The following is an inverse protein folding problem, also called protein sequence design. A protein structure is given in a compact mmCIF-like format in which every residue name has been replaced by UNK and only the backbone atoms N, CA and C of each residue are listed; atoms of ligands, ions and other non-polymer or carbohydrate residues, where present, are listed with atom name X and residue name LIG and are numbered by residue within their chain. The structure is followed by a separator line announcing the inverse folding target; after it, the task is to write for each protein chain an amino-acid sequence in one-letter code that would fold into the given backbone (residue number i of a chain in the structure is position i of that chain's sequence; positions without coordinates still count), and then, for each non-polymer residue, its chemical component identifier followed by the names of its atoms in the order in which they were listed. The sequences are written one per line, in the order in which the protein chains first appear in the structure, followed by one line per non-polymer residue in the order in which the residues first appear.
data_IF_071705473336
#
_entry.id   IF_071705473336
#
_cell.length_a   1.000
_cell.length_b   1.000
_cell.length_c   1.000
_cell.angle_alpha   90.00
_cell.angle_beta   90.00
_cell.angle_gamma   90.00
#
_symmetry.space_group_name_H-M   'P 1'
#
loop_
_entity.id
_entity.type
_entity.pdbx_description
1 polymer ?
#
# COMPACT_ATOMS: atom_id res chain seq x y z
N UNK A 1 -17.66 16.18 17.27
CA UNK A 1 -16.28 15.17 16.81
C UNK A 1 -16.58 13.89 15.31
N UNK A 2 -15.75 14.27 14.79
CA UNK A 2 -16.57 13.64 13.10
C UNK A 2 -15.76 12.50 12.77
N UNK A 3 -16.23 11.48 13.28
CA UNK A 3 -15.73 10.03 13.06
C UNK A 3 -15.01 10.40 11.56
N UNK A 4 -13.30 10.02 11.45
CA UNK A 4 -12.58 10.57 10.44
C UNK A 4 -13.01 8.70 9.92
N UNK A 5 -13.71 8.35 9.05
CA UNK A 5 -14.01 7.72 8.02
C UNK A 5 -12.16 7.58 7.39
N UNK A 6 -11.75 6.68 6.70
CA UNK A 6 -10.76 6.67 6.08
C UNK A 6 -11.13 6.48 5.10
N UNK A 7 -11.64 8.13 4.48
CA UNK A 7 -11.83 8.51 3.16
C UNK A 7 -10.41 7.99 2.08
N UNK A 8 -10.65 7.65 1.42
CA UNK A 8 -9.72 7.49 -0.10
C UNK A 8 -8.69 8.95 -0.48
N UNK A 9 -7.92 8.96 -0.36
CA UNK A 9 -7.21 10.27 -0.86
C UNK A 9 -6.02 10.20 -1.50
N UNK A 10 -6.79 10.90 -3.00
CA UNK A 10 -7.50 11.47 -3.14
C UNK A 10 -8.91 10.76 -3.00
N UNK A 11 -9.97 11.21 -2.43
CA UNK A 11 -11.39 10.69 -2.99
C UNK A 11 -11.94 10.55 -4.49
N UNK A 12 -11.26 11.42 -5.72
CA UNK A 12 -11.33 11.03 -7.19
C UNK A 12 -10.63 10.80 -7.37
N UNK A 13 -10.98 9.19 -8.31
CA UNK A 13 -9.97 8.58 -9.33
C UNK A 13 -9.09 9.49 -10.36
N UNK A 14 -7.84 8.48 -10.31
CA UNK A 14 -7.52 9.45 -12.01
C UNK A 14 -8.38 9.09 -13.06
N UNK A 15 -8.30 10.14 -14.01
CA UNK A 15 -9.11 9.99 -15.38
C UNK A 15 -8.77 8.70 -16.40
N UNK A 16 -7.76 7.61 -16.07
CA UNK A 16 -7.60 6.22 -16.24
C UNK A 16 -6.72 5.62 -15.27
N UNK A 17 -7.18 4.33 -15.26
CA UNK A 17 -6.64 3.75 -14.38
C UNK A 17 -5.37 2.86 -14.85
N UNK A 18 -4.95 3.06 -16.15
CA UNK A 18 -3.49 2.52 -16.64
C UNK A 18 -2.82 3.60 -17.53
N UNK A 19 -3.27 4.80 -17.12
CA UNK A 19 -2.66 6.30 -18.30
C UNK A 19 -1.74 6.50 -16.65
N UNK A 20 0.18 6.16 -16.44
CA UNK A 20 0.58 6.76 -15.79
C UNK A 20 0.94 7.98 -15.46
N UNK A 21 0.80 9.06 -17.13
CA UNK A 21 0.24 10.51 -16.13
C UNK A 21 -0.72 10.80 -15.70
N UNK A 22 -1.69 10.26 -16.12
CA UNK A 22 -3.38 10.97 -15.63
C UNK A 22 -3.04 9.88 -13.79
N UNK A 23 -2.38 9.12 -13.90
CA UNK A 23 -2.08 8.68 -12.06
C UNK A 23 -1.52 9.55 -11.28
N UNK A 24 -0.26 9.67 -11.25
CA UNK A 24 0.90 10.41 -11.26
C UNK A 24 0.08 11.63 -10.91
N UNK A 25 -0.13 12.59 -12.02
CA UNK A 25 -0.14 13.57 -11.91
C UNK A 25 -1.80 13.75 -11.00
N UNK A 26 -2.84 13.11 -10.60
CA UNK A 26 -3.74 12.84 -9.74
C UNK A 26 -3.67 12.79 -8.13
N UNK A 27 -2.58 11.99 -8.10
CA UNK A 27 -2.16 11.74 -6.65
C UNK A 27 -1.17 12.75 -6.14
N UNK A 28 -0.71 13.75 -7.55
CA UNK A 28 0.46 14.77 -7.01
C UNK A 28 -0.42 16.29 -6.33
N UNK A 29 -2.01 16.50 -7.74
CA UNK A 29 -2.25 17.28 -7.33
C UNK A 29 -3.07 17.01 -5.95
N UNK A 30 -3.75 15.85 -5.38
CA UNK A 30 -3.63 15.49 -4.62
C UNK A 30 -3.08 16.28 -3.22
N UNK A 31 -1.81 15.42 -3.02
CA UNK A 31 -1.18 15.79 -2.20
C UNK A 31 -0.97 17.18 -2.15
N UNK A 32 -0.23 17.93 -3.29
CA UNK A 32 -0.11 18.91 -3.42
C UNK A 32 -0.79 20.44 -2.43
N UNK A 33 -2.14 20.28 -2.79
CA UNK A 33 -3.60 20.72 -1.94
C UNK A 33 -3.76 20.66 -0.70
N UNK A 34 -2.46 20.10 0.10
CA UNK A 34 -3.40 19.64 1.33
C UNK A 34 -2.25 21.20 2.28
N UNK A 35 -3.22 21.86 2.84
CA UNK A 35 -2.96 22.50 3.55
C UNK A 35 -1.70 22.14 4.95
N UNK A 36 -2.39 20.97 5.54
CA UNK A 36 -2.01 20.13 6.93
C UNK A 36 -1.62 18.77 6.57
N UNK A 37 -0.65 18.16 7.23
CA UNK A 37 -0.61 16.60 7.31
C UNK A 37 -1.29 16.32 8.99
N UNK A 38 -1.43 14.69 9.05
CA UNK A 38 -2.30 14.57 9.98
C UNK A 38 -0.99 13.64 10.77
N UNK A 39 -1.42 13.36 12.36
CA UNK A 39 -0.49 12.21 12.58
C UNK A 39 -0.82 10.83 12.28
N UNK A 40 -0.29 9.98 11.76
CA UNK A 40 -0.29 8.66 10.95
C UNK A 40 -1.03 7.84 12.41
N UNK A 41 -0.41 7.90 13.40
CA UNK A 41 -0.36 7.03 14.36
C UNK A 41 -1.96 7.02 15.17
N UNK A 42 -2.38 8.51 15.18
CA UNK A 42 -3.34 8.64 16.08
C UNK A 42 -4.81 8.18 15.19
N UNK A 43 -4.71 6.81 15.13
CA UNK A 43 -5.88 5.62 14.80
C UNK A 43 -6.54 5.60 15.89
N UNK A 44 -7.78 6.08 16.51
CA UNK A 44 -8.62 4.84 17.51
C UNK A 44 -9.00 3.56 17.26
N UNK A 45 -9.41 3.38 15.84
CA UNK A 45 -9.80 2.03 14.95
C UNK A 45 -8.53 1.28 14.75
N UNK A 46 -6.81 1.63 14.97
CA UNK A 46 -6.08 0.99 14.78
C UNK A 46 -4.93 1.17 15.94
N UNK A 47 -5.29 1.14 17.21
CA UNK A 47 -4.01 1.25 18.55
C UNK A 47 -2.92 0.37 18.19
N UNK A 48 -1.66 0.78 19.01
CA UNK A 48 -0.82 0.03 19.32
C UNK A 48 -1.05 -1.64 19.58
N UNK A 49 -0.41 -2.80 19.73
CA UNK A 49 -0.50 -3.84 19.35
C UNK A 49 -1.72 -4.47 18.27
N UNK A 50 -2.72 -3.50 17.83
CA UNK A 50 -3.49 -3.96 16.74
C UNK A 50 -3.32 -4.92 15.60
N UNK A 51 -3.83 -5.97 15.35
CA UNK A 51 -3.82 -7.17 13.99
C UNK A 51 -5.10 -7.19 13.59
N UNK A 52 -4.13 -7.71 12.63
CA UNK A 52 -5.48 -7.50 11.01
C UNK A 52 -4.73 -8.50 9.96
N UNK A 53 -5.28 -9.43 9.19
CA UNK A 53 -4.72 -9.83 7.67
C UNK A 53 -4.91 -9.76 6.73
N UNK A 54 -4.16 -8.95 6.22
CA UNK A 54 -4.10 -8.46 5.08
C UNK A 54 -3.67 -9.26 3.51
N UNK A 55 -4.02 -9.19 2.51
CA UNK A 55 -2.92 -9.22 1.04
C UNK A 55 -2.09 -8.26 0.92
N UNK A 56 -0.88 -8.34 0.39
CA UNK A 56 -0.03 -7.13 -0.21
C UNK A 56 0.59 -7.60 -1.02
N UNK A 57 1.67 -6.93 -1.46
CA UNK A 57 3.16 -7.41 -2.79
C UNK A 57 3.43 -6.93 -1.83
N UNK A 58 5.14 -8.21 -1.49
CA UNK A 58 6.18 -7.69 -0.98
C UNK A 58 7.38 -7.13 -1.91
N UNK A 59 7.37 -5.71 -1.68
CA UNK A 59 8.23 -4.92 -2.48
C UNK A 59 9.55 -4.79 -1.94
N UNK A 60 10.10 -5.27 -0.80
CA UNK A 60 11.14 -4.88 0.04
C UNK A 60 12.27 -6.13 -1.08
N UNK A 61 11.78 -7.05 -1.65
CA UNK A 61 12.61 -7.32 -2.07
C UNK A 61 13.49 -7.06 -3.41
N UNK A 62 12.95 -6.02 -3.92
CA UNK A 62 13.76 -5.59 -5.18
C UNK A 62 14.61 -4.72 -4.81
N UNK A 63 16.17 -4.41 -4.91
CA UNK A 63 16.62 -4.01 -4.61
C UNK A 63 17.15 -2.60 -5.02
N UNK A 64 16.48 -1.93 -6.36
CA UNK A 64 16.04 -0.68 -7.05
C UNK A 64 15.66 0.22 -6.11
N UNK A 65 14.09 -0.47 -5.72
CA UNK A 65 13.31 0.30 -4.99
C UNK A 65 13.32 0.53 -3.35
N UNK A 66 14.45 -0.60 -3.05
CA UNK A 66 15.04 -0.45 -1.84
C UNK A 66 15.91 0.87 -1.53
N UNK A 67 17.14 0.93 -2.84
CA UNK A 67 18.03 2.02 -2.68
C UNK A 67 17.41 2.88 -2.85
N UNK A 68 16.14 3.51 -3.98
CA UNK A 68 15.37 4.77 -3.92
C UNK A 68 14.52 5.09 -2.73
N UNK A 69 14.01 3.91 -2.67
CA UNK A 69 13.49 4.58 -1.24
C UNK A 69 14.48 5.09 0.29
N UNK A 70 15.63 4.10 0.25
CA UNK A 70 16.62 4.83 1.27
C UNK A 70 16.83 6.05 0.93
N UNK A 71 17.04 6.53 -0.11
CA UNK A 71 18.13 7.93 -0.60
C UNK A 71 17.07 8.81 -0.73
N UNK A 72 15.56 8.79 -1.14
CA UNK A 72 14.30 9.74 -0.63
C UNK A 72 14.16 9.86 0.45
N UNK A 73 14.21 8.90 1.74
CA UNK A 73 14.35 8.34 3.12
C UNK A 73 15.35 9.44 4.02
N UNK A 74 16.38 9.22 3.90
CA UNK A 74 17.77 9.96 3.77
C UNK A 74 17.62 11.77 3.42
N UNK A 75 17.35 11.92 2.59
CA UNK A 75 16.70 13.34 2.37
C UNK A 75 15.91 13.53 3.00
N UNK A 76 15.15 13.43 3.14
CA UNK A 76 13.57 13.67 4.46
C UNK A 76 14.05 13.60 5.88
N UNK A 77 15.40 13.13 6.34
CA UNK A 77 15.87 12.73 7.61
C UNK A 77 15.87 13.98 8.79
N UNK A 78 16.16 14.77 8.25
CA UNK A 78 16.37 16.04 8.52
C UNK A 78 14.98 16.86 8.91
N UNK A 79 13.23 16.17 8.91
CA UNK A 79 12.57 16.55 8.98
C UNK A 79 12.07 15.49 10.38
N UNK A 80 12.05 16.25 11.15
CA UNK A 80 11.35 15.59 12.77
C UNK A 80 10.26 14.93 12.14
N UNK A 81 9.83 13.47 13.16
CA UNK A 81 8.55 12.76 13.16
C UNK A 81 8.12 12.39 11.59
N UNK A 82 9.16 11.98 10.54
CA UNK A 82 8.88 11.47 9.95
C UNK A 82 9.52 9.83 9.90
N UNK A 83 8.57 9.01 10.32
CA UNK A 83 9.17 7.80 10.62
C UNK A 83 9.30 6.79 9.16
N UNK A 84 10.01 6.41 8.68
CA UNK A 84 10.83 5.64 7.87
C UNK A 84 10.25 3.97 7.77
N UNK A 85 9.76 3.76 6.87
CA UNK A 85 9.31 2.06 6.59
C UNK A 85 10.75 1.49 6.35
N UNK A 86 11.05 0.78 7.08
CA UNK A 86 11.79 -0.34 6.64
C UNK A 86 12.41 -0.61 5.21
N UNK A 87 13.39 -0.47 4.74
CA UNK A 87 13.25 -0.76 3.03
C UNK A 87 12.88 -2.34 2.87
N UNK A 88 12.86 -3.24 4.22
CA UNK A 88 12.76 -4.64 3.68
C UNK A 88 11.01 -4.95 4.07
N UNK A 89 10.16 -3.85 4.59
CA UNK A 89 9.72 -3.82 4.73
C UNK A 89 8.33 -2.86 3.90
N UNK A 90 9.22 -2.75 2.83
CA UNK A 90 7.89 -1.57 1.77
C UNK A 90 7.09 -2.32 1.33
N UNK A 91 5.83 -2.57 0.47
CA UNK A 91 4.70 -3.35 0.19
C UNK A 91 3.97 -2.52 0.05
N UNK A 92 2.85 -3.03 -0.81
CA UNK A 92 1.68 -2.26 -1.39
C UNK A 92 0.62 -3.27 -0.61
N UNK A 93 -0.46 -2.44 0.05
CA UNK A 93 -1.65 -2.99 0.42
C UNK A 93 -2.51 -3.61 -0.82
N UNK A 94 -3.17 -4.84 -1.05
CA UNK A 94 -4.22 -5.19 -2.09
C UNK A 94 -5.63 -4.78 -1.27
N UNK A 95 -5.58 -5.76 0.08
CA UNK A 95 -7.36 -5.61 0.73
C UNK A 95 -6.84 -6.20 1.78
N UNK A 96 -7.58 -5.78 3.34
CA UNK A 96 -7.84 -6.22 3.92
C UNK A 96 -8.79 -7.35 4.47
N UNK A 97 -8.17 -8.21 5.05
CA UNK A 97 -9.60 -9.70 5.30
C UNK A 97 -10.03 -9.19 6.51
N UNK A 98 -9.58 -8.91 7.54
CA UNK A 98 -10.27 -9.26 9.20
C UNK A 98 -9.14 -8.65 10.32
N UNK A 99 -10.25 -8.10 11.50
CA UNK A 99 -9.00 -8.47 12.48
C UNK A 99 -8.94 -9.69 13.10
N UNK A 100 -7.72 -9.38 13.50
CA UNK A 100 -7.02 -11.42 13.33
C UNK A 100 -7.73 -11.87 14.44
N UNK A 101 -8.35 -10.95 15.22
CA UNK A 101 -9.76 -11.91 16.62
C UNK A 101 -10.63 -12.60 16.07
N UNK A 102 -10.91 -12.06 14.71
CA UNK A 102 -12.51 -12.37 14.21
C UNK A 102 -12.81 -13.49 13.00
N UNK A 103 -11.30 -13.91 12.87
CA UNK A 103 -11.11 -14.72 11.67
C UNK A 103 -10.27 -16.36 12.24
N UNK A 104 -10.29 -17.45 12.18
CA UNK A 104 -9.98 -18.57 12.46
C UNK A 104 -8.95 -18.73 11.50
N UNK A 105 -7.82 -20.10 12.40
CA UNK A 105 -7.16 -20.13 10.83
C UNK A 105 -7.15 -21.14 9.80
N UNK A 106 -8.43 -22.06 10.55
CA UNK A 106 -9.46 -22.81 9.20
C UNK A 106 -9.88 -21.68 8.19
N UNK A 107 -10.54 -20.71 9.00
CA UNK A 107 -11.00 -19.96 8.03
C UNK A 107 -9.98 -19.13 6.74
N UNK A 108 -8.97 -18.82 7.68
CA UNK A 108 -7.37 -18.26 7.28
C UNK A 108 -6.95 -18.88 6.09
N UNK A 109 -6.71 -20.69 5.89
CA UNK A 109 -6.90 -21.73 5.40
C UNK A 109 -7.42 -21.53 4.23
N UNK A 110 -8.64 -21.37 4.26
CA UNK A 110 -9.58 -21.98 3.14
C UNK A 110 -9.59 -20.44 2.25
N UNK A 111 -9.45 -19.35 2.90
CA UNK A 111 -9.42 -18.22 2.24
C UNK A 111 -8.01 -18.13 1.34
N UNK A 112 -6.78 -18.87 2.00
CA UNK A 112 -5.69 -19.14 1.44
C UNK A 112 -5.79 -19.64 -0.02
N UNK A 113 -6.73 -21.07 0.31
CA UNK A 113 -6.88 -22.11 -1.06
C UNK A 113 -7.70 -21.41 -2.07
N UNK A 114 -8.80 -20.72 -1.75
CA UNK A 114 -10.11 -20.30 -2.22
C UNK A 114 -9.03 -18.63 -2.86
N UNK A 115 -8.42 -18.42 -2.91
CA UNK A 115 -7.60 -16.83 -3.02
C UNK A 115 -6.19 -18.21 -4.36
N UNK A 116 -5.75 -18.92 -3.90
CA UNK A 116 -4.94 -19.55 -4.85
C UNK A 116 -5.59 -19.88 -5.99
N UNK A 117 -6.88 -20.88 -5.62
CA UNK A 117 -7.47 -21.06 -6.89
C UNK A 117 -8.03 -20.25 -8.08
N UNK A 118 -8.10 -18.94 -7.67
CA UNK A 118 -8.66 -18.02 -8.49
C UNK A 118 -8.04 -17.74 -9.04
N UNK A 119 -6.43 -16.89 -8.50
CA UNK A 119 -4.96 -16.92 -8.65
C UNK A 119 -4.15 -17.38 -9.67
N UNK A 120 -4.58 -19.14 -10.40
CA UNK A 120 -3.60 -19.20 -10.87
C UNK A 120 -3.11 -19.54 -11.86
N UNK A 121 -3.89 -18.85 -12.77
CA UNK A 121 -3.52 -18.32 -14.11
C UNK A 121 -3.50 -17.11 -14.18
N UNK A 122 -3.33 -16.04 -13.44
CA UNK A 122 -3.04 -14.69 -13.64
C UNK A 122 -1.63 -14.39 -13.65
N UNK A 123 -1.24 -13.44 -14.33
CA UNK A 123 0.48 -13.08 -14.98
C UNK A 123 0.56 -12.23 -13.77
N UNK A 124 2.18 -12.46 -13.73
CA UNK A 124 2.99 -11.31 -12.84
C UNK A 124 2.78 -10.15 -13.09
N UNK A 125 2.78 -9.21 -11.91
CA UNK A 125 2.36 -7.32 -11.80
C UNK A 125 3.38 -6.94 -12.13
N UNK A 126 3.65 -6.14 -13.38
CA UNK A 126 4.23 -5.53 -13.84
C UNK A 126 3.92 -3.81 -13.33
N UNK A 127 4.97 -3.47 -12.62
CA UNK A 127 4.39 -2.19 -11.90
C UNK A 127 5.61 -1.07 -11.92
N UNK A 128 5.53 0.59 -12.72
CA UNK A 128 6.24 1.60 -12.72
C UNK A 128 6.11 2.24 -11.10
N UNK A 129 6.71 2.30 -10.17
CA UNK A 129 6.83 2.72 -8.67
C UNK A 129 7.65 4.28 -8.87
N UNK A 130 6.40 5.37 -8.46
CA UNK A 130 7.48 7.00 -8.62
C UNK A 130 6.25 7.35 -9.53
N UNK A 131 6.66 8.57 -9.40
CA UNK A 131 7.29 9.70 -8.53
C UNK A 131 6.94 9.84 -7.26
N UNK A 132 7.27 10.37 -5.95
CA UNK A 132 6.97 10.74 -4.48
C UNK A 132 5.58 11.56 -5.11
N UNK A 133 4.68 11.27 -4.13
CA UNK A 133 3.45 12.13 -3.59
C UNK A 133 3.28 11.67 -2.16
N UNK A 134 1.89 11.59 -1.84
CA UNK A 134 1.62 11.29 -0.43
C UNK A 134 0.48 11.12 -0.22
N UNK A 135 -0.23 11.40 1.04
CA UNK A 135 -0.94 11.40 1.86
C UNK A 135 -1.69 12.51 2.95
N UNK A 136 -2.44 13.08 3.74
CA UNK A 136 -2.74 13.19 4.89
C UNK A 136 -1.54 12.90 5.83
N UNK A 137 -1.16 11.47 5.84
CA UNK A 137 -0.37 11.05 6.95
C UNK A 137 0.89 10.21 6.66
N UNK A 138 1.38 10.31 5.52
CA UNK A 138 2.07 9.41 4.28
C UNK A 138 2.75 10.26 3.95
N UNK A 139 4.38 10.21 2.96
CA UNK A 139 4.81 10.20 1.83
C UNK A 139 4.84 8.86 1.33
N UNK A 140 4.29 8.65 -0.28
CA UNK A 140 4.17 7.84 -0.69
C UNK A 140 4.93 7.88 -2.22
N UNK A 141 5.23 6.89 -2.56
CA UNK A 141 5.41 6.47 -4.75
C UNK A 141 3.45 6.32 -4.97
N UNK A 142 3.47 7.00 -5.98
CA UNK A 142 2.17 6.39 -6.89
C UNK A 142 2.91 5.28 -7.55
N UNK A 143 1.73 4.29 -8.10
CA UNK A 143 2.24 3.56 -8.33
C UNK A 143 1.20 3.63 -9.88
N UNK A 144 1.86 2.60 -10.47
CA UNK A 144 1.33 2.24 -12.34
C UNK A 144 1.38 1.64 -12.84
N UNK A 145 0.70 0.77 -13.78
CA UNK A 145 -0.92 0.82 -13.90
C UNK A 145 -1.60 0.26 -12.67
N UNK A 146 -3.26 0.35 -12.52
CA UNK A 146 -3.99 -0.14 -11.94
C UNK A 146 -4.77 -1.43 -11.96
N UNK A 147 -4.78 -1.72 -13.59
CA UNK A 147 -5.68 -2.40 -13.74
C UNK A 147 -5.65 -4.05 -13.01
N UNK A 148 -4.62 -4.50 -13.42
CA UNK A 148 -4.28 -5.75 -13.28
C UNK A 148 -3.81 -5.87 -11.22
N UNK A 149 -4.37 -4.68 -10.72
CA UNK A 149 -3.94 -4.77 -9.07
C UNK A 149 -5.36 -4.69 -8.65
N UNK A 150 -6.72 -3.77 -9.79
CA UNK A 150 -7.84 -4.07 -9.13
C UNK A 150 -8.19 -5.36 -9.47
N UNK A 151 -7.85 -6.11 -10.63
CA UNK A 151 -8.46 -7.35 -10.85
C UNK A 151 -7.78 -8.52 -9.95
N UNK A 152 -6.99 -8.45 -9.52
CA UNK A 152 -6.38 -9.40 -8.48
C UNK A 152 -6.85 -8.75 -6.82
N UNK A 153 -6.97 -7.83 -6.39
CA UNK A 153 -7.98 -7.23 -5.33
C UNK A 153 -9.33 -7.80 -5.47
N UNK A 154 -10.10 -7.46 -6.42
CA UNK A 154 -11.01 -8.08 -6.87
C UNK A 154 -11.03 -10.20 -6.63
N UNK A 155 -10.40 -10.59 -6.95
CA UNK A 155 -10.48 -12.02 -6.89
C UNK A 155 -9.66 -12.20 -5.58
N UNK A 156 -9.47 -11.83 -4.61
CA UNK A 156 -9.05 -11.76 -3.27
C UNK A 156 -10.17 -11.40 -2.69
N UNK A 157 -10.92 -10.32 -2.65
CA UNK A 157 -12.22 -10.02 -1.81
C UNK A 157 -13.17 -11.63 -2.37
N UNK A 158 -13.27 -11.76 -3.74
CA UNK A 158 -14.50 -13.05 -3.84
C UNK A 158 -13.99 -13.98 -2.96
N UNK A 159 -12.57 -14.57 -2.81
CA UNK A 159 -12.01 -15.45 -1.59
C UNK A 159 -12.35 -15.70 -0.45
N UNK A 160 -12.20 -14.29 0.12
CA UNK A 160 -12.22 -14.11 1.26
C UNK A 160 -14.54 -13.99 1.30
N UNK A 161 -14.73 -13.47 0.38
CA UNK A 161 -16.62 -13.89 0.25
C UNK A 161 -16.79 -15.01 0.43
N UNK A 162 -16.23 -15.76 -0.09
CA UNK A 162 -16.61 -17.52 -0.80
C UNK A 162 -16.68 -18.29 1.20
N UNK A 163 -15.71 -17.65 1.90
CA UNK A 163 -15.62 -18.47 3.18
C UNK A 163 -16.13 -17.67 4.49
N UNK A 164 -16.43 -16.18 4.04
CA UNK A 164 -16.80 -15.34 5.25
C UNK A 164 -18.66 -15.03 5.15
N UNK A 165 -18.93 -14.93 3.97
CA UNK A 165 -19.73 -14.31 3.37
C UNK A 165 -20.36 -12.85 3.01
N UNK A 166 -19.31 -12.17 4.21
CA UNK A 166 -19.10 -10.58 3.96
C UNK A 166 -17.93 -10.62 3.76
N UNK A 167 -17.24 -9.51 2.89
CA UNK A 167 -16.00 -8.67 2.78
C UNK A 167 -16.22 -7.59 1.94
N UNK A 168 -15.75 -6.56 2.82
CA UNK A 168 -15.90 -5.03 2.50
C UNK A 168 -14.84 -4.73 1.19
N UNK A 169 -15.67 -4.51 0.22
CA UNK A 169 -15.31 -3.48 -0.64
C UNK A 169 -15.56 -2.16 -0.86
N UNK A 170 -14.78 -1.40 -0.15
CA UNK A 170 -14.38 -0.22 0.18
C UNK A 170 -13.63 0.33 -0.79
N UNK A 171 -13.43 1.25 -1.57
CA UNK A 171 -12.79 1.98 -2.40
C UNK A 171 -11.26 1.70 -2.00
N UNK A 172 -10.44 1.94 -3.07
CA UNK A 172 -8.81 1.91 -2.81
C UNK A 172 -8.06 2.68 -3.68
N UNK A 173 -7.10 2.65 -3.34
CA UNK A 173 -6.27 3.54 -4.02
C UNK A 173 -4.52 2.99 -4.05
N UNK A 174 -3.95 2.38 -5.22
CA UNK A 174 -2.84 1.53 -5.20
C UNK A 174 -1.16 2.66 -4.89
N UNK A 175 -0.48 1.97 -3.58
CA UNK A 175 0.72 3.10 -2.89
C UNK A 175 1.52 2.08 -2.31
N UNK A 176 2.33 2.64 -2.57
CA UNK A 176 3.72 2.35 -1.26
C UNK A 176 4.02 3.42 -0.31
N UNK A 177 4.15 3.42 0.42
CA UNK A 177 4.49 4.03 1.99
C UNK A 177 5.71 4.09 1.80
N UNK A 178 6.75 5.10 2.25
CA UNK A 178 7.81 5.44 2.20
C UNK A 178 8.08 5.88 4.21
N UNK A 179 7.18 6.91 3.90
CA UNK A 179 7.51 7.53 5.33
C UNK A 179 6.13 7.70 6.19
N UNK A 180 5.73 7.73 7.57
CA UNK A 180 4.47 7.87 8.36
C UNK A 180 4.98 9.70 8.62
N UNK A 181 3.74 10.21 8.80
CA UNK A 181 3.65 11.42 9.80
C UNK A 181 3.52 11.06 10.93
N UNK A 182 4.42 11.67 12.23
CA UNK A 182 3.76 11.06 13.23
C UNK A 182 3.77 12.04 14.38
N UNK A 183 3.10 13.57 13.20
CA UNK A 183 2.74 14.58 13.97
C UNK A 183 1.81 15.43 13.52
N UNK A 184 0.69 16.20 13.83
CA UNK A 184 0.31 17.00 12.66
C UNK A 184 0.82 18.26 12.61
N UNK A 185 0.97 18.67 11.53
CA UNK A 185 2.25 19.95 11.14
C UNK A 185 1.67 20.54 9.31
N UNK A 186 2.23 21.89 9.22
CA UNK A 186 1.52 22.35 7.86
C UNK A 186 1.99 21.16 6.50
N UNK A 187 1.40 21.50 5.44
CA UNK A 187 2.02 20.72 4.46
C UNK A 187 2.75 21.21 3.55
N UNK A 188 2.85 22.21 3.46
CA UNK A 188 3.93 23.01 2.88
C UNK A 188 5.00 22.91 2.45
N UNK A 189 6.08 22.49 3.72
CA UNK A 189 7.62 22.61 3.82
C UNK A 189 7.82 20.82 3.28
N UNK A 190 6.93 20.17 3.79
CA UNK A 190 7.25 18.75 3.44
C UNK A 190 6.78 18.65 1.62
N UNK A 191 5.55 19.31 1.06
CA UNK A 191 5.33 19.06 0.09
C UNK A 191 6.48 19.86 -1.01
N UNK A 192 7.33 20.68 -0.58
CA UNK A 192 8.34 21.30 -1.02
C UNK A 192 9.59 20.58 -0.90
N UNK A 193 9.57 19.92 0.06
CA UNK A 193 10.66 18.85 -0.41
C UNK A 193 10.71 17.74 -1.08
N UNK A 194 9.04 17.11 -0.69
CA UNK A 194 8.86 15.85 -2.05
C UNK A 194 8.97 16.39 -3.44
N UNK A 195 8.41 17.87 -3.69
CA UNK A 195 8.72 18.63 -5.08
C UNK A 195 10.22 17.97 -5.67
N UNK A 196 10.98 18.37 -4.70
CA UNK A 196 12.42 18.42 -5.25
C UNK A 196 12.75 16.54 -5.17
N UNK A 197 12.17 15.87 -4.82
CA UNK A 197 12.70 14.44 -4.98
C UNK A 197 11.42 13.88 -6.00
N UNK A 198 10.95 14.13 -6.39
CA UNK A 198 9.96 13.72 -7.77
C UNK A 198 10.80 13.67 -9.48
N UNK A 199 11.90 14.18 -9.17
CA UNK A 199 12.56 13.84 -10.39
C UNK A 199 13.79 12.74 -10.17
N UNK A 200 13.06 11.64 -9.58
CA UNK A 200 13.93 10.29 -9.24
C UNK A 200 13.31 9.53 -10.92
N UNK A 201 13.87 9.06 -11.23
CA UNK A 201 13.15 7.77 -12.81
C UNK A 201 12.83 6.60 -11.68
N UNK A 202 11.47 6.70 -12.39
CA UNK A 202 10.53 5.67 -11.47
C UNK A 202 11.19 4.11 -12.19
N UNK A 203 10.88 3.24 -10.60
CA UNK A 203 11.06 1.84 -10.57
C UNK A 203 10.52 0.96 -11.08
N UNK A 204 10.99 0.17 -12.20
CA UNK A 204 10.09 -1.16 -12.56
C UNK A 204 10.33 -2.12 -11.57
N UNK A 205 9.25 -2.83 -11.57
CA UNK A 205 8.96 -4.08 -10.74
C UNK A 205 8.32 -4.97 -11.67
N UNK A 206 8.09 -6.27 -11.62
CA UNK A 206 7.15 -7.41 -11.63
C UNK A 206 7.33 -8.36 -10.71
N UNK A 207 6.06 -8.35 -10.10
CA UNK A 207 5.81 -9.37 -8.88
C UNK A 207 5.23 -10.78 -8.96
N UNK A 208 5.89 -11.37 -8.96
CA UNK A 208 5.53 -12.61 -8.75
C UNK A 208 4.58 -13.29 -7.79
N UNK A 209 4.61 -12.66 -6.49
CA UNK A 209 3.78 -13.05 -5.32
C UNK A 209 3.13 -12.11 -4.68
N UNK A 210 2.22 -12.71 -4.09
CA UNK A 210 0.95 -11.88 -3.22
C UNK A 210 0.92 -12.73 -1.92
N UNK A 211 1.01 -11.78 -0.81
CA UNK A 211 1.07 -12.50 0.69
C UNK A 211 0.00 -12.37 1.29
N UNK A 212 -0.67 -13.22 1.98
CA UNK A 212 -1.22 -13.13 2.98
C UNK A 212 -1.08 -12.77 4.47
N UNK A 213 -0.92 -11.45 4.54
CA UNK A 213 0.22 -11.53 6.34
C UNK A 213 -0.61 -10.92 7.58
N UNK A 214 -0.23 -11.65 8.53
CA UNK A 214 -0.45 -10.84 10.09
C UNK A 214 0.19 -9.76 10.17
N UNK A 215 -0.60 -8.71 10.28
CA UNK A 215 -0.24 -7.33 10.10
C UNK A 215 -0.41 -6.98 11.29
N UNK A 216 0.95 -6.24 12.40
CA UNK A 216 0.94 -5.87 13.71
C UNK A 216 1.32 -4.42 13.70
N UNK A 217 0.54 -3.86 14.33
CA UNK A 217 1.14 -2.03 14.35
C UNK A 217 1.93 -2.21 15.40
N UNK A 218 3.32 -2.06 15.36
CA UNK A 218 4.43 -2.15 16.77
C UNK A 218 4.67 -0.43 17.10
N UNK A 219 4.47 0.13 18.05
CA UNK A 219 4.80 1.57 18.40
C UNK A 219 4.27 2.36 17.06
N UNK A 220 5.25 2.80 16.42
CA UNK A 220 5.21 3.54 15.27
C UNK A 220 6.22 2.84 13.89
N UNK A 221 5.29 1.59 13.83
CA UNK A 221 5.80 0.69 13.14
C UNK A 221 4.31 -0.20 12.18
N UNK A 222 4.75 -0.89 11.09
CA UNK A 222 3.86 -2.00 10.72
C UNK A 222 4.64 -3.20 10.66
N UNK A 223 4.94 -3.97 11.57
CA UNK A 223 4.99 -5.57 11.05
C UNK A 223 4.62 -6.76 10.79
N UNK A 224 5.06 -7.49 9.93
CA UNK A 224 4.11 -8.60 10.03
C UNK A 224 4.86 -9.93 9.90
N UNK A 225 3.76 -11.34 10.39
CA UNK A 225 4.74 -12.15 9.46
C UNK A 225 3.48 -12.90 8.24
N UNK A 226 4.02 -13.64 7.12
CA UNK A 226 3.38 -14.17 6.56
C UNK A 226 3.00 -15.39 6.90
N UNK A 227 1.30 -15.83 6.75
CA UNK A 227 0.46 -16.74 6.21
C UNK A 227 0.49 -17.70 5.46
N UNK A 228 0.16 -17.19 3.97
CA UNK A 228 0.22 -17.88 2.67
C UNK A 228 0.89 -16.77 2.09
N UNK A 229 1.56 -17.33 0.53
CA UNK A 229 2.71 -17.00 -0.21
C UNK A 229 1.42 -17.44 -1.65
N UNK A 230 1.07 -16.94 -2.80
CA UNK A 230 0.39 -17.35 -3.91
C UNK A 230 1.33 -16.77 -4.86
N UNK A 231 1.76 -18.08 -5.76
CA UNK A 231 2.90 -17.15 -6.65
C UNK A 231 2.29 -17.17 -7.49
N UNK A 232 2.16 -16.20 -8.52
CA UNK A 232 1.21 -15.92 -9.96
C UNK A 232 2.42 -16.50 -11.36
N UNK A 233 1.36 -16.73 -11.96
CA UNK A 233 2.28 -17.60 -13.11
C UNK A 233 3.03 -17.31 -13.68
N UNK A 234 4.42 -18.37 -13.95
CA UNK A 234 4.93 -17.37 -14.72
C UNK A 234 4.53 -17.23 -16.30
N UNK A 235 5.27 -16.28 -17.13
CA UNK A 235 4.62 -15.49 -18.19
C UNK A 235 5.14 -16.71 -19.27
N UNK A 236 4.18 -17.41 -19.88
CA UNK A 236 4.21 -17.92 -20.86
C UNK A 236 5.20 -17.12 -22.22
N UNK A 237 6.74 -17.58 -22.42
CA UNK A 237 7.17 -17.36 -23.42
C UNK A 237 8.32 -16.49 -23.30
N UNK A 238 9.65 -17.17 -22.79
CA UNK A 238 10.70 -16.74 -23.21
C UNK A 238 11.58 -17.56 -24.30
#
# INVERSE_FOLDING_TARGET
MTRSRQHLFPPDPPTSMTDRVAIVGNDWAAFSSLDALANHWERPAWPDGAQAYYWLLPLGMFPELRAQARTCQDLLSTVPDLDAVPEELLHLTLYRVGAANAITDEQLDSIGAAAKQRLKHAEPISLSIGPLAGSSGAIRYSVAPWSRLFEARDELIQATRSVLGDAANTGWRPHVSITYNARSRAAAPIIDRVRNLRTQPPVQVTVTDIELVKLTRTGRMYRWTTVHRLTLAEHPDN
#
